data_IF_457594279696
#
_entry.id   IF_457594279696
#
_cell.length_a   1.000
_cell.length_b   1.000
_cell.length_c   1.000
_cell.angle_alpha   90.00
_cell.angle_beta   90.00
_cell.angle_gamma   90.00
#
_symmetry.space_group_name_H-M   'P 1'
#
loop_
_entity.id
_entity.type
_entity.pdbx_description
1 polymer ?
#
# COMPACT_ATOMS: atom_id res chain seq x y z
N UNK A 1 3.59 7.11 -17.27
CA UNK A 1 2.18 7.86 -16.85
C UNK A 1 1.32 7.00 -17.17
N UNK A 2 0.67 7.29 -18.68
CA UNK A 2 -0.53 6.52 -18.94
C UNK A 2 -0.73 4.70 -18.56
N UNK A 3 0.28 4.64 -18.90
CA UNK A 3 0.62 2.81 -18.20
C UNK A 3 0.36 2.63 -17.07
N UNK A 4 0.78 3.33 -15.75
CA UNK A 4 0.96 3.75 -14.44
C UNK A 4 -0.75 3.81 -14.24
N UNK A 5 -1.26 4.58 -14.83
CA UNK A 5 -2.49 5.09 -14.28
C UNK A 5 -3.49 3.80 -14.67
N UNK A 6 -3.13 3.08 -15.75
CA UNK A 6 -4.48 2.05 -16.40
C UNK A 6 -3.39 0.75 -15.27
N UNK A 7 -2.88 0.52 -14.60
CA UNK A 7 -2.50 -0.56 -13.91
C UNK A 7 -3.30 -0.58 -12.51
N UNK A 8 -2.72 1.12 -11.72
CA UNK A 8 -3.50 1.74 -11.16
C UNK A 8 -5.11 0.98 -10.97
N UNK A 9 -5.90 2.02 -11.94
CA UNK A 9 -7.18 1.69 -12.26
C UNK A 9 -7.40 0.06 -11.93
N UNK A 10 -6.70 -0.55 -12.52
CA UNK A 10 -6.75 -2.38 -12.42
C UNK A 10 -6.81 -2.34 -11.35
N UNK A 11 -6.13 -2.29 -10.43
CA UNK A 11 -6.02 -2.92 -8.70
C UNK A 11 -6.64 -1.96 -8.27
N UNK A 12 -7.31 -0.94 -8.33
CA UNK A 12 -8.31 -0.79 -7.45
C UNK A 12 -9.55 -0.99 -7.88
N UNK A 13 -9.95 -1.47 -8.71
CA UNK A 13 -11.11 -2.54 -9.63
C UNK A 13 -11.71 -3.56 -9.01
N UNK A 14 -10.07 -4.00 -8.73
CA UNK A 14 -10.33 -5.61 -8.09
C UNK A 14 -10.24 -5.26 -6.66
N UNK A 15 -10.23 -4.16 -5.70
CA UNK A 15 -11.27 -4.37 -4.56
C UNK A 15 -12.10 -3.97 -4.09
N UNK A 16 -13.43 -4.84 -4.39
CA UNK A 16 -15.02 -3.83 -4.11
C UNK A 16 -15.02 -4.39 -2.55
N UNK A 17 -15.47 -2.93 -2.06
CA UNK A 17 -16.26 -2.85 -0.27
C UNK A 17 -16.89 -4.06 0.04
N UNK A 18 -17.92 -4.52 -0.96
CA UNK A 18 -18.85 -5.61 -0.74
C UNK A 18 -18.54 -7.02 -0.53
N UNK A 19 -16.63 -6.77 -1.26
CA UNK A 19 -16.58 -8.43 -1.15
C UNK A 19 -15.50 -8.57 0.16
N UNK A 20 -15.17 -7.44 0.51
CA UNK A 20 -13.65 -7.35 2.29
C UNK A 20 -13.70 -6.52 3.08
N UNK A 21 -15.16 -6.07 2.65
CA UNK A 21 -15.42 -5.14 3.86
C UNK A 21 -14.53 -3.64 3.79
N UNK A 22 -13.60 -4.03 2.35
CA UNK A 22 -12.64 -2.56 2.75
C UNK A 22 -12.34 -2.27 1.53
N UNK A 23 -12.02 -0.52 1.52
CA UNK A 23 -11.89 0.14 0.15
C UNK A 23 -10.96 0.52 -0.16
N UNK A 24 -9.60 -0.16 -1.11
CA UNK A 24 -8.49 0.71 -1.35
C UNK A 24 -8.74 2.30 -1.85
N UNK A 25 -8.05 2.90 -1.33
CA UNK A 25 -8.49 4.25 -0.69
C UNK A 25 -7.03 5.34 -1.17
N UNK A 26 -5.59 4.72 -1.30
CA UNK A 26 -4.69 4.93 -1.39
C UNK A 26 -3.38 4.44 -2.01
N UNK A 27 -2.72 4.27 -3.10
CA UNK A 27 -1.58 3.69 -3.97
C UNK A 27 0.03 4.62 -3.18
N UNK A 28 0.67 4.31 -2.52
CA UNK A 28 1.60 4.71 -2.48
C UNK A 28 3.38 4.02 -3.04
N UNK A 29 4.12 4.27 -4.39
CA UNK A 29 4.90 3.45 -5.04
C UNK A 29 6.04 4.20 -4.32
N UNK A 30 7.31 3.30 -4.15
CA UNK A 30 8.75 4.12 -3.93
C UNK A 30 9.84 2.70 -4.60
N UNK A 31 10.80 2.93 -4.19
CA UNK A 31 11.88 2.04 -4.40
C UNK A 31 13.01 2.20 -3.26
N UNK A 32 13.43 0.91 -2.93
CA UNK A 32 14.51 0.18 -1.99
C UNK A 32 15.60 -0.19 -2.37
N UNK A 33 16.89 0.39 -1.86
CA UNK A 33 17.89 -0.03 -2.31
C UNK A 33 18.62 -2.02 -2.60
N UNK A 34 17.83 -2.30 -1.67
CA UNK A 34 17.80 -3.98 -1.72
C UNK A 34 17.31 -4.65 -2.18
N UNK A 35 16.86 -5.06 -3.08
CA UNK A 35 16.02 -6.19 -3.61
C UNK A 35 15.54 -7.37 -2.31
N UNK A 36 13.93 -7.59 -1.99
CA UNK A 36 13.69 -8.31 -1.16
C UNK A 36 12.29 -8.81 -1.46
N UNK A 37 11.27 -9.98 -1.27
CA UNK A 37 10.19 -10.32 -1.23
C UNK A 37 9.51 -10.14 0.44
N UNK A 38 8.89 -9.32 0.51
CA UNK A 38 8.60 -8.95 2.29
C UNK A 38 7.08 -7.87 1.77
N UNK A 39 6.67 -8.29 3.21
CA UNK A 39 5.23 -7.25 3.49
C UNK A 39 5.05 -6.95 5.09
N UNK A 40 4.54 -5.74 5.26
CA UNK A 40 3.80 -5.61 6.78
C UNK A 40 2.30 -4.77 6.17
N UNK A 41 1.73 -4.73 7.34
CA UNK A 41 0.51 -4.79 7.46
C UNK A 41 1.01 -3.26 8.82
N UNK A 42 0.11 -2.76 8.79
CA UNK A 42 0.18 -1.22 9.69
C UNK A 42 -0.91 -0.50 9.97
N UNK A 43 -1.53 -0.67 11.44
CA UNK A 43 -2.86 -0.70 11.76
C UNK A 43 -2.77 1.56 11.97
N UNK A 44 -3.63 2.05 11.16
CA UNK A 44 -3.49 3.10 11.07
C UNK A 44 -4.93 3.82 12.20
N UNK A 45 -5.97 3.18 12.04
CA UNK A 45 -6.75 3.37 13.14
C UNK A 45 -7.41 2.38 12.94
N UNK A 46 -9.13 2.53 13.64
CA UNK A 46 -9.94 0.84 14.06
C UNK A 46 -9.98 0.34 12.79
N UNK A 47 -10.28 1.40 11.97
CA UNK A 47 -11.40 0.94 10.52
C UNK A 47 -10.56 1.24 9.08
N UNK A 48 -9.11 1.29 9.03
CA UNK A 48 -7.62 2.11 8.14
C UNK A 48 -6.52 0.89 8.31
N UNK A 49 -6.12 0.54 7.77
CA UNK A 49 -5.12 0.32 7.40
C UNK A 49 -3.95 0.16 5.98
N UNK A 50 -3.11 -0.21 6.38
CA UNK A 50 -1.98 -0.46 5.08
C UNK A 50 -1.39 -1.41 4.83
N UNK A 51 -1.52 -2.02 3.65
CA UNK A 51 -0.70 -2.74 3.43
C UNK A 51 0.55 -2.63 2.63
N UNK A 52 1.96 -2.74 3.23
CA UNK A 52 3.39 -2.70 2.37
C UNK A 52 3.39 -4.37 1.65
N UNK A 53 3.89 -3.76 0.29
CA UNK A 53 4.11 -5.10 -0.34
C UNK A 53 5.85 -4.96 -1.21
N UNK A 54 6.71 -5.36 -0.89
CA UNK A 54 7.96 -5.18 -1.59
C UNK A 54 7.90 -6.45 -2.55
N UNK A 55 8.93 -6.21 -3.80
CA UNK A 55 8.80 -7.31 -4.78
C UNK A 55 9.70 -6.33 -5.74
N UNK A 56 11.11 -7.01 -5.13
CA UNK A 56 12.32 -6.96 -5.93
C UNK A 56 12.59 -5.48 -5.08
N UNK A 57 13.31 -4.33 -5.94
CA UNK A 57 13.19 -3.35 -5.73
C UNK A 57 12.06 -2.27 -5.42
N UNK A 58 10.60 -2.31 -5.42
CA UNK A 58 9.76 -1.90 -5.63
C UNK A 58 9.26 -2.07 -4.38
N UNK A 59 8.73 -1.04 -3.62
CA UNK A 59 7.72 -1.19 -2.72
C UNK A 59 6.36 -0.72 -3.05
N UNK A 60 5.26 -1.21 -2.67
CA UNK A 60 3.90 -0.20 -3.28
C UNK A 60 2.86 -0.38 -1.55
N UNK A 61 2.74 0.72 -1.23
CA UNK A 61 1.87 0.92 0.14
C UNK A 61 0.52 0.99 -0.90
N UNK A 62 -0.61 0.40 -0.35
CA UNK A 62 -1.81 0.03 -0.33
C UNK A 62 -2.49 0.24 0.91
N UNK A 63 -3.56 2.05 0.99
CA UNK A 63 -4.45 1.94 2.04
C UNK A 63 -5.91 2.09 1.78
N UNK A 64 -6.21 1.32 2.85
CA UNK A 64 -7.43 0.68 2.76
C UNK A 64 -8.43 1.40 3.79
N UNK A 65 -9.56 1.59 4.07
CA UNK A 65 -10.67 2.32 4.54
C UNK A 65 -11.89 1.26 4.90
N UNK A 66 -11.85 0.78 5.64
CA UNK A 66 -12.93 0.36 6.08
C UNK A 66 -14.72 0.80 6.70
N UNK A 67 -15.58 0.18 6.15
CA UNK A 67 -16.74 0.98 7.04
C UNK A 67 -16.70 0.33 8.74
N UNK A 68 -16.53 -0.43 8.84
CA UNK A 68 -16.45 -0.95 9.90
C UNK A 68 -15.34 -1.08 10.59
N UNK A 69 -15.17 -1.38 12.33
CA UNK A 69 -13.86 -1.35 13.19
C UNK A 69 -13.13 -2.88 12.52
N UNK A 70 -12.23 -2.97 12.21
CA UNK A 70 -11.90 -4.06 12.20
C UNK A 70 -11.29 -4.68 13.72
N UNK A 71 -11.57 -6.78 13.53
CA UNK A 71 -11.37 -6.95 14.75
C UNK A 71 -9.80 -7.76 14.87
N UNK A 72 -9.40 -7.78 15.95
CA UNK A 72 -8.00 -7.95 15.94
C UNK A 72 -7.95 -9.50 15.37
N UNK A 73 -8.82 -10.08 16.28
CA UNK A 73 -9.35 -11.97 15.74
C UNK A 73 -9.02 -11.84 14.27
N UNK A 74 -9.34 -11.05 13.33
CA UNK A 74 -9.34 -11.37 11.90
C UNK A 74 -8.58 -10.75 10.99
N UNK A 75 -7.05 -10.35 11.67
CA UNK A 75 -6.30 -9.88 10.95
C UNK A 75 -5.70 -10.72 10.27
N UNK A 76 -5.28 -11.64 10.57
CA UNK A 76 -4.61 -13.08 10.25
C UNK A 76 -5.13 -12.99 8.60
N UNK A 77 -6.26 -13.73 8.86
CA UNK A 77 -7.58 -14.08 7.73
C UNK A 77 -7.26 -13.01 6.52
N UNK A 78 -7.68 -11.54 7.07
CA UNK A 78 -7.53 -10.18 6.21
C UNK A 78 -6.52 -10.32 5.82
N UNK A 79 -5.00 -10.34 6.95
CA UNK A 79 -4.22 -10.11 5.62
C UNK A 79 -3.66 -11.29 4.37
N UNK A 80 -4.04 -12.38 4.92
CA UNK A 80 -4.06 -13.48 3.95
C UNK A 80 -4.86 -12.96 2.46
N UNK A 81 -5.84 -12.42 3.18
CA UNK A 81 -7.37 -12.23 1.68
C UNK A 81 -6.67 -10.79 0.92
N UNK A 82 -5.86 -9.80 1.71
CA UNK A 82 -5.30 -8.56 1.13
C UNK A 82 -4.38 -8.92 0.04
N UNK A 83 -2.93 -9.64 1.07
CA UNK A 83 -2.21 -10.16 -0.09
C UNK A 83 -2.43 -11.06 -1.42
N UNK A 84 -3.35 -12.08 -1.12
CA UNK A 84 -3.95 -12.85 -2.30
C UNK A 84 -4.71 -12.20 -3.08
N UNK A 85 -5.36 -10.68 -2.82
CA UNK A 85 -6.42 -10.08 -3.94
C UNK A 85 -5.46 -8.86 -4.48
N UNK A 86 -4.50 -8.55 -4.06
CA UNK A 86 -3.66 -7.52 -4.06
C UNK A 86 -2.31 -8.11 -4.76
N UNK A 87 -1.88 -9.32 -4.86
CA UNK A 87 -0.64 -9.82 -5.56
C UNK A 87 -0.66 -9.24 -7.00
N UNK A 88 -2.16 -10.22 -7.59
CA UNK A 88 -2.14 -9.93 -9.30
C UNK A 88 -1.76 -8.50 -9.73
N UNK A 89 -2.25 -7.68 -9.42
CA UNK A 89 -2.38 -6.17 -9.45
C UNK A 89 -1.03 -5.22 -9.14
N UNK A 90 -0.93 -5.86 -8.19
CA UNK A 90 0.63 -5.05 -7.46
C UNK A 90 1.84 -5.39 -8.21
N UNK A 91 1.86 -6.88 -9.15
CA UNK A 91 2.80 -7.46 -10.09
C UNK A 91 2.71 -6.68 -11.37
N UNK A 92 1.50 -6.24 -11.65
CA UNK A 92 1.43 -5.65 -13.01
C UNK A 92 1.71 -4.06 -12.95
N UNK A 93 1.41 -3.27 -11.47
CA UNK A 93 2.20 -2.16 -10.99
C UNK A 93 3.44 -2.38 -11.37
N UNK A 94 3.94 -2.87 -10.40
CA UNK A 94 5.63 -2.79 -10.63
C UNK A 94 6.21 -3.23 -11.49
N UNK A 95 5.87 -4.20 -12.57
CA UNK A 95 6.68 -4.42 -14.09
C UNK A 95 6.17 -2.99 -14.65
N UNK A 96 4.76 -2.28 -14.25
CA UNK A 96 5.09 -0.92 -15.29
C UNK A 96 6.19 -0.04 -14.64
N UNK A 97 6.06 0.18 -13.80
CA UNK A 97 7.02 0.90 -12.65
C UNK A 97 8.62 0.97 -13.03
N UNK A 98 8.90 -0.72 -13.35
CA UNK A 98 9.84 -0.83 -13.81
C UNK A 98 10.19 -0.46 -15.07
N UNK A 99 9.81 -0.93 -16.61
CA UNK A 99 9.51 -0.54 -17.82
C UNK A 99 9.35 0.98 -17.83
N UNK A 100 9.05 2.04 -16.70
CA UNK A 100 8.88 3.20 -17.05
C UNK A 100 9.86 3.80 -16.56
N UNK A 101 10.60 3.25 -15.92
CA UNK A 101 11.93 4.24 -14.58
C UNK A 101 11.64 5.14 -13.70
N UNK A 102 10.54 5.19 -13.10
CA UNK A 102 10.09 5.96 -12.39
C UNK A 102 10.89 5.90 -11.05
N UNK A 103 12.01 6.60 -10.75
CA UNK A 103 12.75 6.45 -9.39
C UNK A 103 12.05 6.98 -8.38
N UNK A 104 11.45 8.29 -8.33
CA UNK A 104 11.23 8.95 -7.44
C UNK A 104 9.74 8.67 -6.26
N UNK A 105 9.40 8.27 -5.04
CA UNK A 105 8.73 7.83 -4.12
C UNK A 105 7.57 8.77 -4.66
N UNK A 106 6.66 8.15 -4.73
CA UNK A 106 5.15 8.84 -5.32
C UNK A 106 3.74 8.29 -4.99
N UNK A 107 2.96 8.81 -4.49
CA UNK A 107 1.10 8.24 -4.20
C UNK A 107 0.68 8.56 -5.68
N UNK A 108 0.63 7.36 -6.43
CA UNK A 108 -0.30 7.31 -7.42
C UNK A 108 -1.53 7.24 -8.14
N UNK A 109 -2.08 6.99 -6.53
CA UNK A 109 -3.75 7.03 -6.21
C UNK A 109 -3.64 7.76 -5.11
N UNK A 110 -4.82 8.54 -4.66
CA UNK A 110 -5.29 9.38 -3.67
C UNK A 110 -6.76 9.78 -3.32
N UNK A 111 -7.56 9.22 -2.56
CA UNK A 111 -8.87 9.24 -2.21
C UNK A 111 -8.93 8.98 -1.10
N UNK A 112 -8.07 8.66 -0.33
CA UNK A 112 -7.68 8.47 1.24
C UNK A 112 -8.60 9.53 2.49
N UNK A 113 -8.77 9.15 3.24
CA UNK A 113 -9.11 9.79 4.78
C UNK A 113 -8.21 10.59 5.11
N UNK A 114 -8.47 12.12 6.01
CA UNK A 114 -7.40 12.50 6.63
C UNK A 114 -6.43 11.92 7.28
N UNK A 115 -6.67 11.18 8.43
CA UNK A 115 -5.74 9.86 9.16
C UNK A 115 -4.91 9.18 7.74
N UNK A 116 -5.58 8.41 7.19
CA UNK A 116 -4.85 7.64 6.28
C UNK A 116 -3.67 8.21 5.29
N UNK A 117 -3.89 9.90 4.68
CA UNK A 117 -3.33 10.59 4.19
C UNK A 117 -1.77 11.29 5.18
N UNK A 118 -2.38 11.23 6.57
CA UNK A 118 -0.81 11.76 7.24
C UNK A 118 -0.18 10.47 7.68
N UNK A 119 -0.22 9.55 7.48
CA UNK A 119 0.36 8.27 7.64
C UNK A 119 1.24 7.81 6.59
N UNK A 120 0.52 8.09 5.04
CA UNK A 120 1.16 7.77 3.79
C UNK A 120 1.55 9.08 2.92
N UNK A 121 1.69 10.33 3.74
CA UNK A 121 2.52 11.41 3.83
C UNK A 121 3.47 11.24 4.36
N UNK A 122 3.74 10.78 5.60
CA UNK A 122 4.85 10.51 6.62
C UNK A 122 5.71 9.33 6.05
N UNK A 123 4.84 8.11 5.39
CA UNK A 123 6.26 7.41 4.91
C UNK A 123 6.53 8.10 3.30
N UNK A 124 6.26 8.75 2.59
CA UNK A 124 6.85 9.41 1.36
C UNK A 124 7.59 10.45 1.67
N UNK A 125 7.33 10.89 2.65
CA UNK A 125 8.42 12.75 3.34
C UNK A 125 9.95 11.26 4.02
N UNK A 126 9.54 10.06 4.37
CA UNK A 126 10.44 9.22 5.05
C UNK A 126 11.87 9.23 3.56
N UNK A 127 10.60 8.47 2.57
CA UNK A 127 11.50 8.32 1.85
C UNK A 127 12.40 8.72 0.95
N UNK A 128 11.78 10.16 0.81
CA UNK A 128 12.29 11.79 -0.06
C UNK A 128 13.28 12.51 1.04
N UNK A 129 13.12 11.49 2.74
CA UNK A 129 14.40 11.74 3.27
C UNK A 129 15.56 10.37 3.58
N UNK A 130 15.36 9.45 2.73
CA UNK A 130 16.44 8.41 2.98
C UNK A 130 16.52 8.29 4.19
N UNK A 131 15.08 8.28 5.15
CA UNK A 131 15.16 7.37 6.57
C UNK A 131 14.35 6.25 6.29
N UNK A 132 14.56 5.50 7.27
CA UNK A 132 13.53 4.01 7.37
C UNK A 132 12.74 4.34 7.75
N UNK A 133 11.36 3.56 6.78
CA UNK A 133 10.26 3.46 6.97
C UNK A 133 9.95 2.59 8.71
N UNK A 134 10.45 1.47 9.01
CA UNK A 134 10.55 0.33 10.18
C UNK A 134 10.94 0.92 11.27
N UNK A 135 11.50 2.06 11.28
CA UNK A 135 11.80 2.38 12.60
C UNK A 135 10.94 2.98 13.76
N UNK A 136 9.26 2.09 13.21
CA UNK A 136 8.51 1.89 14.12
C UNK A 136 8.61 0.93 15.49
N UNK A 137 9.49 1.57 16.26
CA UNK A 137 8.93 1.06 17.69
C UNK A 137 8.89 2.37 18.54
N UNK A 138 7.19 2.33 18.83
CA UNK A 138 7.29 2.84 20.13
C UNK A 138 6.60 2.07 20.52
N UNK A 139 7.26 1.63 21.81
CA UNK A 139 6.77 0.72 22.84
C UNK A 139 5.54 2.03 23.88
N UNK A 140 4.75 1.21 23.44
CA UNK A 140 3.46 1.97 24.75
C UNK A 140 3.39 0.78 25.77
#
# INVERSE_FOLDING_TARGET
>A
MREIQKAVIGLVSSFSPEETGLKLSGILVTREKNSAYNFSLFDVSESEVVLMLQIGSVVVYLAFEGEEEIDEEEYPELVEELIGKSLPGVKELIRTIEGSGLAEPRIVYDEMSPELKEFMYDVLMRYLKGRSVYDQTELA
#
